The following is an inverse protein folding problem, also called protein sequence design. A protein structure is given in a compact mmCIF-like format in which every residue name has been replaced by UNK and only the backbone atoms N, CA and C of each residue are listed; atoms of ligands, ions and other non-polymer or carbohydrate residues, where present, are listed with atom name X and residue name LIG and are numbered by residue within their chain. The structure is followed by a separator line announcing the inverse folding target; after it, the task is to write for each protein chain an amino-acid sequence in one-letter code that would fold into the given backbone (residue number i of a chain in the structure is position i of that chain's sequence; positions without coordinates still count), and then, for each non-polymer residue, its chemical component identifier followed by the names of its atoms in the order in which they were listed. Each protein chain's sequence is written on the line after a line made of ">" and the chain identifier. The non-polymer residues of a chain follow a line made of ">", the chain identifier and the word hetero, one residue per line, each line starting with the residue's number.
data_IF_879075924382
#
_entry.id   IF_879075924382
#
_cell.length_a   1.000
_cell.length_b   1.000
_cell.length_c   1.000
_cell.angle_alpha   90.00
_cell.angle_beta   90.00
_cell.angle_gamma   90.00
#
_symmetry.space_group_name_H-M   'P 1'
#
loop_
_entity.id
_entity.type
_entity.pdbx_description
1 polymer ?
#
# COMPACT_ATOMS: atom_id res chain seq x y z
N UNK A 1 -30.41 1.87 -29.15
CA UNK A 1 -30.50 2.85 -27.74
C UNK A 1 -30.57 2.07 -26.67
N UNK A 2 -31.69 1.20 -26.52
CA UNK A 2 -31.78 0.26 -25.41
C UNK A 2 -30.35 0.10 -24.71
N UNK A 3 -29.36 -0.93 -25.28
CA UNK A 3 -28.42 -1.31 -25.01
C UNK A 3 -27.43 -0.17 -24.60
N UNK A 4 -27.33 0.94 -25.05
CA UNK A 4 -26.56 1.95 -24.16
C UNK A 4 -27.16 2.75 -23.09
N UNK A 5 -28.33 2.39 -22.81
CA UNK A 5 -28.97 3.07 -21.98
C UNK A 5 -28.51 1.93 -20.82
N UNK A 6 -29.26 0.71 -21.34
CA UNK A 6 -28.31 -0.25 -20.49
C UNK A 6 -26.58 -0.47 -19.97
N UNK A 7 -25.78 0.02 -20.32
CA UNK A 7 -24.25 0.22 -20.64
C UNK A 7 -24.07 1.01 -19.27
N UNK A 8 -25.23 2.26 -19.37
CA UNK A 8 -24.73 3.51 -18.51
C UNK A 8 -25.33 3.41 -16.86
N UNK A 9 -26.67 2.65 -16.76
CA UNK A 9 -27.24 1.91 -15.52
C UNK A 9 -26.58 1.06 -15.20
N UNK A 10 -25.66 0.25 -15.95
CA UNK A 10 -24.91 -1.01 -14.84
C UNK A 10 -23.76 0.13 -14.21
N UNK A 11 -23.23 1.28 -15.28
CA UNK A 11 -22.06 1.82 -14.46
C UNK A 11 -22.42 2.81 -13.48
N UNK A 12 -23.23 3.32 -13.39
CA UNK A 12 -23.73 4.26 -12.04
C UNK A 12 -24.41 3.68 -11.15
N UNK A 13 -24.70 2.25 -11.36
CA UNK A 13 -25.07 1.37 -10.24
C UNK A 13 -23.77 0.97 -9.37
N UNK A 14 -22.82 0.45 -10.63
CA UNK A 14 -21.70 -0.44 -9.91
C UNK A 14 -20.30 1.32 -9.04
N UNK A 15 -20.16 2.13 -9.37
CA UNK A 15 -20.18 3.75 -8.47
C UNK A 15 -20.95 3.83 -7.43
N UNK A 16 -22.29 3.74 -7.89
CA UNK A 16 -23.39 3.90 -6.48
C UNK A 16 -22.66 3.01 -5.29
N UNK A 17 -22.80 1.82 -5.73
CA UNK A 17 -22.20 0.63 -4.85
C UNK A 17 -20.60 0.52 -4.28
N UNK A 18 -19.71 1.22 -4.90
CA UNK A 18 -18.24 1.63 -4.28
C UNK A 18 -18.05 2.62 -3.61
N UNK A 19 -19.10 3.78 -3.90
CA UNK A 19 -19.52 5.12 -3.00
C UNK A 19 -20.10 4.49 -1.47
N UNK A 20 -20.71 3.74 -1.38
CA UNK A 20 -22.02 2.95 -0.23
C UNK A 20 -21.15 2.04 0.48
N UNK A 21 -20.66 1.19 -0.09
CA UNK A 21 -19.84 0.22 0.37
C UNK A 21 -18.81 0.84 1.57
N UNK A 22 -19.06 0.57 2.66
CA UNK A 22 -18.50 0.63 3.35
C UNK A 22 -16.72 0.20 3.23
N UNK A 23 -15.74 0.87 2.82
CA UNK A 23 -14.40 0.42 3.22
C UNK A 23 -14.26 -0.31 4.38
N UNK A 24 -13.50 -1.22 4.50
CA UNK A 24 -12.76 -2.41 5.87
C UNK A 24 -12.16 -0.92 6.45
N UNK A 25 -12.24 -0.61 7.21
CA UNK A 25 -11.28 0.37 7.96
C UNK A 25 -9.80 -0.61 8.52
N UNK A 26 -9.22 0.32 7.35
CA UNK A 26 -7.85 -0.04 7.56
C UNK A 26 -7.45 -0.79 8.99
N UNK A 27 -7.49 -1.93 9.81
CA UNK A 27 -6.94 -2.25 10.89
C UNK A 27 -5.58 -1.91 10.98
N UNK A 28 -5.36 -1.00 12.03
CA UNK A 28 -4.32 -0.32 12.29
C UNK A 28 -2.83 -1.66 13.04
N UNK A 29 -2.13 -2.50 11.94
CA UNK A 29 -1.92 -3.53 12.66
C UNK A 29 -0.26 -3.23 13.56
N UNK A 30 -0.33 -3.42 14.78
CA UNK A 30 0.88 -3.26 15.88
C UNK A 30 2.18 -4.24 15.16
N UNK A 31 2.88 -4.18 14.43
CA UNK A 31 4.08 -4.69 14.23
C UNK A 31 4.99 -3.91 15.46
N UNK A 32 5.81 -4.38 16.46
CA UNK A 32 6.24 -4.07 17.41
C UNK A 32 6.94 -2.72 17.42
N UNK A 33 8.52 -3.16 16.38
CA UNK A 33 8.72 -2.51 16.21
C UNK A 33 9.13 -3.28 14.36
N UNK A 34 9.49 -2.21 13.24
CA UNK A 34 10.22 -2.59 11.95
C UNK A 34 11.80 -2.31 12.41
N UNK A 35 12.63 -2.78 12.19
CA UNK A 35 14.38 -2.43 12.14
C UNK A 35 14.62 -2.00 10.56
N UNK A 36 14.73 -0.77 11.09
CA UNK A 36 14.97 -0.18 9.63
C UNK A 36 16.61 -0.01 9.52
N UNK A 37 17.72 0.31 8.65
CA UNK A 37 18.22 0.74 8.72
C UNK A 37 19.12 1.79 9.01
N UNK A 38 20.53 1.73 9.84
CA UNK A 38 20.19 2.94 10.70
C UNK A 38 20.92 4.48 9.72
N UNK A 39 20.41 5.48 10.11
CA UNK A 39 19.83 6.43 9.53
C UNK A 39 18.95 6.59 8.24
N UNK A 40 18.48 5.65 8.10
CA UNK A 40 17.31 5.31 7.06
C UNK A 40 15.80 6.38 7.99
N UNK A 41 15.61 7.25 6.79
CA UNK A 41 14.36 7.61 7.02
C UNK A 41 12.54 7.16 6.17
N UNK A 42 11.97 6.81 6.30
CA UNK A 42 10.78 6.64 5.87
C UNK A 42 9.77 7.87 5.37
N UNK A 43 10.04 7.09 4.04
CA UNK A 43 9.24 8.47 3.17
C UNK A 43 7.94 8.02 2.38
N UNK A 44 7.42 7.07 3.32
CA UNK A 44 5.59 6.30 2.52
C UNK A 44 5.74 5.21 3.37
N UNK A 45 4.02 4.88 3.42
CA UNK A 45 4.07 3.48 3.97
C UNK A 45 2.90 3.04 3.65
N UNK A 46 2.95 1.89 3.18
CA UNK A 46 1.36 1.06 2.59
C UNK A 46 1.63 -0.45 3.46
N UNK A 47 0.99 -1.11 2.97
CA UNK A 47 0.12 -2.33 3.76
C UNK A 47 -0.98 -3.22 3.27
N UNK A 48 -0.53 -4.92 3.19
CA UNK A 48 -1.45 -5.46 2.56
C UNK A 48 -1.94 -6.56 3.49
N UNK A 49 -3.12 -7.53 3.57
CA UNK A 49 -3.00 -8.42 4.76
C UNK A 49 -2.19 -9.51 5.23
N UNK A 50 -1.19 -9.27 3.98
CA UNK A 50 0.43 -10.28 4.58
C UNK A 50 1.91 -9.55 4.84
N UNK A 51 1.91 -8.32 3.72
CA UNK A 51 2.73 -7.64 4.13
C UNK A 51 2.90 -5.91 4.82
N UNK A 52 4.36 -5.36 5.23
CA UNK A 52 4.43 -4.18 5.39
C UNK A 52 5.17 -3.57 4.16
N UNK A 53 5.16 -2.76 3.28
CA UNK A 53 5.97 -1.79 2.25
C UNK A 53 5.91 -0.34 2.94
N UNK A 54 7.69 -0.53 2.78
CA UNK A 54 8.05 1.07 3.51
C UNK A 54 8.83 1.48 2.68
N UNK A 55 8.71 2.74 1.89
CA UNK A 55 9.87 3.45 1.18
C UNK A 55 10.71 4.20 1.97
N UNK A 56 12.13 4.08 1.62
CA UNK A 56 13.27 4.41 2.54
C UNK A 56 13.67 5.39 2.03
N UNK A 57 14.54 6.64 2.24
CA UNK A 57 15.78 7.26 2.17
C UNK A 57 16.64 6.68 2.99
N UNK A 58 18.36 6.29 2.30
CA UNK A 58 18.70 5.76 2.85
C UNK A 58 19.75 6.84 2.98
N UNK A 59 20.72 7.13 4.33
CA UNK A 59 21.99 8.01 4.22
C UNK A 59 22.62 8.47 3.42
N UNK A 60 22.99 7.60 2.13
CA UNK A 60 23.69 8.22 1.07
C UNK A 60 22.63 9.17 0.20
N UNK A 61 21.36 9.11 0.21
CA UNK A 61 20.24 9.46 -0.18
C UNK A 61 19.93 8.51 -1.24
N UNK A 62 20.18 7.48 -1.28
CA UNK A 62 19.43 6.34 -2.15
C UNK A 62 18.09 6.31 -1.51
N UNK A 63 17.14 5.36 -2.62
CA UNK A 63 16.18 5.51 -2.51
C UNK A 63 15.53 4.10 -2.13
N UNK A 64 15.06 3.29 -1.14
CA UNK A 64 14.56 1.56 -1.61
C UNK A 64 13.39 1.34 -0.90
N UNK A 65 12.44 0.67 -1.58
CA UNK A 65 11.25 -0.36 -1.14
C UNK A 65 11.53 -1.36 -0.26
N UNK A 66 11.97 -1.24 1.13
CA UNK A 66 11.40 -2.53 1.58
C UNK A 66 9.93 -3.17 2.34
N UNK A 67 10.17 -4.45 2.10
CA UNK A 67 9.22 -5.24 2.06
C UNK A 67 9.00 -6.16 3.69
N UNK A 68 8.13 -6.08 4.35
CA UNK A 68 8.37 -6.76 5.35
C UNK A 68 7.07 -7.52 5.70
N UNK A 69 7.23 -8.69 6.38
CA UNK A 69 5.94 -9.49 6.92
C UNK A 69 5.84 -9.37 8.19
N UNK A 70 3.55 -9.17 7.84
CA UNK A 70 3.37 -8.60 8.61
C UNK A 70 3.24 -9.27 9.99
N UNK A 71 3.13 -10.52 10.12
CA UNK A 71 3.04 -10.97 10.98
C UNK A 71 4.54 -10.87 12.18
N UNK A 72 5.34 -10.85 11.66
CA UNK A 72 6.54 -11.26 13.06
C UNK A 72 7.63 -9.57 12.44
N UNK A 73 7.18 -8.88 11.51
CA UNK A 73 7.94 -7.18 11.42
C UNK A 73 9.05 -7.74 10.10
N UNK A 74 9.75 -9.47 10.04
CA UNK A 74 10.89 -9.68 9.00
C UNK A 74 10.95 -9.12 7.99
N UNK A 75 12.03 -8.46 7.73
CA UNK A 75 12.53 -7.71 6.32
C UNK A 75 12.16 -9.24 5.25
N UNK A 76 11.81 -9.11 3.86
CA UNK A 76 11.58 -10.32 2.77
C UNK A 76 12.75 -9.45 2.12
N UNK A 77 12.32 -8.31 1.40
CA UNK A 77 12.66 -7.62 0.57
C UNK A 77 13.21 -6.44 0.37
N UNK A 78 14.29 -6.04 -0.04
CA UNK A 78 14.46 -4.69 -0.41
C UNK A 78 14.93 -4.60 -1.94
N UNK A 79 14.27 -3.76 -2.52
CA UNK A 79 14.29 -3.30 -4.32
C UNK A 79 14.72 -1.94 -4.12
N UNK A 80 15.79 -1.14 -4.64
CA UNK A 80 16.50 0.12 -4.87
C UNK A 80 15.65 0.79 -6.06
N UNK A 81 15.17 2.40 -5.41
CA UNK A 81 14.11 2.95 -6.62
C UNK A 81 15.05 3.82 -7.44
N UNK A 82 15.02 4.01 -9.18
CA UNK A 82 15.41 4.86 -9.60
C UNK A 82 14.62 5.65 -10.38
N UNK A 83 14.80 7.14 -9.63
CA UNK A 83 14.08 8.25 -10.84
C UNK A 83 14.94 8.54 -11.86
N UNK A 84 14.27 8.41 -12.82
CA UNK A 84 14.50 9.14 -14.21
C UNK A 84 14.44 10.58 -14.34
#
# INVERSE_FOLDING_TARGET
>A
MVTMMLGVAVIAVTIAVRLWAPQPAAQPVTAEALSLPEGAEITALGASSVEILATVRLPDGTEALLTFRRADGERLSQTPIRRE
#
